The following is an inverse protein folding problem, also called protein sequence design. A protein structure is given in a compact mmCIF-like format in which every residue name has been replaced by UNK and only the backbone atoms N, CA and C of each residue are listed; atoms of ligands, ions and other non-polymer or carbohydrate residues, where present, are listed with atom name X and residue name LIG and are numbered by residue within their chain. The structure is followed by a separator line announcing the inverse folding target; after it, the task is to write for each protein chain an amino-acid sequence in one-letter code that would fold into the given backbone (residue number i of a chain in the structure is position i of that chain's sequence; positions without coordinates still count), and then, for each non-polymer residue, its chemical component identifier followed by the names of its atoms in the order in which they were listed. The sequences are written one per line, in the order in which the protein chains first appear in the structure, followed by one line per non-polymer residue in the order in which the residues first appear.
data_IF_786229742242
#
_entry.id   IF_786229742242
#
_cell.length_a   1.000
_cell.length_b   1.000
_cell.length_c   1.000
_cell.angle_alpha   90.00
_cell.angle_beta   90.00
_cell.angle_gamma   90.00
#
_symmetry.space_group_name_H-M   'P 1'
#
loop_
_entity.id
_entity.type
_entity.pdbx_description
1 polymer ?
#
# COMPACT_ATOMS: atom_id res chain seq x y z
N UNK A 1 -6.33 0.46 -4.35
CA UNK A 1 -7.78 1.99 -4.37
C UNK A 1 -8.51 1.66 -6.21
N UNK A 2 -9.76 1.50 -6.15
CA UNK A 2 -10.18 1.29 -7.06
C UNK A 2 -10.16 1.79 -8.63
N UNK A 3 -10.03 3.71 -8.45
CA UNK A 3 -9.64 4.50 -8.77
C UNK A 3 -8.03 4.77 -8.76
N UNK A 4 -7.52 4.19 -8.62
CA UNK A 4 -5.80 4.34 -9.04
C UNK A 4 -5.40 4.35 -10.22
N UNK A 5 -4.44 5.53 -10.30
CA UNK A 5 -3.88 6.04 -11.44
C UNK A 5 -1.99 5.51 -10.86
N UNK A 6 -1.41 5.46 -12.48
CA UNK A 6 0.19 4.84 -11.82
C UNK A 6 0.72 6.26 -11.36
N UNK A 7 1.66 6.53 -10.68
CA UNK A 7 2.43 7.80 -10.71
C UNK A 7 3.68 7.85 -10.93
N UNK A 8 3.74 6.47 -11.45
CA UNK A 8 5.07 6.70 -12.71
C UNK A 8 4.48 6.62 -13.96
N UNK A 9 5.44 7.07 -15.04
CA UNK A 9 5.36 6.99 -16.55
C UNK A 9 5.24 5.46 -17.06
N UNK A 10 4.16 4.95 -18.09
CA UNK A 10 4.44 3.50 -18.69
C UNK A 10 5.94 3.37 -18.97
N UNK A 11 6.44 4.01 -19.51
CA UNK A 11 7.40 3.62 -20.17
C UNK A 11 8.64 3.29 -19.22
N UNK A 12 8.46 3.69 -17.97
CA UNK A 12 9.08 3.03 -16.83
C UNK A 12 8.73 1.81 -15.89
N UNK A 13 7.15 1.37 -16.51
CA UNK A 13 6.88 0.52 -15.73
C UNK A 13 7.00 -0.81 -17.21
N UNK A 14 7.57 -0.83 -18.63
CA UNK A 14 7.34 -1.99 -19.17
C UNK A 14 8.77 -2.91 -18.65
N UNK A 15 8.72 -4.05 -19.01
CA UNK A 15 9.20 -5.06 -19.53
C UNK A 15 9.90 -4.88 -20.30
N UNK A 16 11.31 -5.09 -20.18
CA UNK A 16 12.49 -5.19 -21.20
C UNK A 16 12.29 -5.51 -22.54
N UNK A 17 11.36 -6.56 -22.59
CA UNK A 17 11.20 -7.18 -23.84
C UNK A 17 9.79 -7.82 -23.72
N UNK A 18 9.06 -6.62 -23.56
CA UNK A 18 7.19 -6.60 -23.74
C UNK A 18 6.83 -4.97 -23.23
N UNK A 19 6.71 -4.30 -24.58
CA UNK A 19 6.56 -3.07 -24.33
C UNK A 19 4.63 -2.82 -24.01
N UNK A 20 4.10 -1.79 -23.94
CA UNK A 20 2.71 -1.33 -24.00
C UNK A 20 2.04 -1.05 -25.16
N UNK A 21 3.09 -0.73 -26.41
CA UNK A 21 2.92 -0.34 -27.64
C UNK A 21 2.51 -1.75 -28.49
N UNK A 22 3.43 -3.04 -28.00
CA UNK A 22 3.10 -4.31 -28.49
C UNK A 22 1.85 -5.38 -28.22
N UNK A 23 1.61 -4.63 -26.37
CA UNK A 23 0.41 -5.29 -25.77
C UNK A 23 -0.71 -4.49 -26.36
N UNK A 24 -0.72 -3.54 -26.74
CA UNK A 24 -2.37 -2.61 -27.07
C UNK A 24 -2.51 -2.43 -28.55
N UNK A 25 -1.42 -2.31 -28.91
CA UNK A 25 -1.45 -1.95 -30.42
C UNK A 25 -1.98 -0.22 -30.50
N UNK A 26 -2.27 0.28 -29.72
CA UNK A 26 -2.18 1.59 -29.79
C UNK A 26 -2.46 2.39 -28.40
N UNK A 27 -2.19 3.66 -29.26
CA UNK A 27 -1.42 4.65 -27.50
C UNK A 27 -2.47 4.69 -26.51
N UNK A 28 -1.51 4.60 -25.21
CA UNK A 28 -1.89 4.35 -24.06
C UNK A 28 -0.80 5.86 -23.34
N UNK A 29 -1.99 6.41 -22.35
CA UNK A 29 -1.30 7.21 -21.54
C UNK A 29 -0.73 7.01 -20.81
N UNK A 30 0.13 8.19 -20.89
CA UNK A 30 1.72 7.83 -19.68
C UNK A 30 1.56 6.87 -18.27
N UNK A 31 0.68 7.18 -17.96
CA UNK A 31 0.17 7.64 -16.21
C UNK A 31 -1.14 6.46 -16.77
N UNK A 32 -0.95 5.77 -16.41
CA UNK A 32 -2.20 4.43 -16.97
C UNK A 32 -2.94 3.90 -15.70
N UNK A 33 -4.19 3.73 -15.39
CA UNK A 33 -5.19 3.31 -14.87
C UNK A 33 -4.42 1.91 -14.39
N UNK A 34 -4.93 1.46 -13.10
CA UNK A 34 -4.96 0.65 -12.71
C UNK A 34 -4.96 -0.36 -13.30
N UNK A 35 -6.18 -0.83 -14.29
CA UNK A 35 -6.66 -1.80 -14.89
C UNK A 35 -6.01 -2.05 -16.49
N UNK A 36 -5.55 -0.75 -16.92
CA UNK A 36 -4.41 -1.12 -17.89
C UNK A 36 -3.38 -1.87 -17.69
N UNK A 37 -2.52 -1.57 -16.49
CA UNK A 37 -1.72 -2.20 -16.10
C UNK A 37 -2.06 -3.82 -15.59
N UNK A 38 -2.82 -3.81 -14.94
CA UNK A 38 -3.29 -5.10 -14.61
C UNK A 38 -3.56 -6.23 -15.88
N UNK A 39 -4.07 -5.33 -17.47
CA UNK A 39 -4.35 -6.34 -18.72
C UNK A 39 -2.62 -6.52 -18.96
N UNK A 40 -1.99 -5.53 -19.64
CA UNK A 40 -0.49 -5.60 -19.59
C UNK A 40 0.22 -6.70 -18.75
N UNK A 41 0.09 -6.87 -17.64
CA UNK A 41 0.90 -7.62 -16.74
C UNK A 41 0.05 -9.59 -17.36
N UNK A 42 -1.11 -9.53 -17.23
CA UNK A 42 -1.80 -10.58 -18.07
C UNK A 42 -1.48 -11.03 -19.38
N UNK A 43 -1.11 -10.25 -20.25
CA UNK A 43 -0.74 -10.00 -21.52
C UNK A 43 0.76 -10.87 -21.25
N UNK A 44 1.65 -10.30 -20.74
CA UNK A 44 3.31 -10.74 -20.46
C UNK A 44 2.89 -12.10 -20.26
N UNK A 45 2.19 -12.52 -19.18
CA UNK A 45 1.81 -13.69 -18.69
C UNK A 45 1.69 -14.64 -19.69
N UNK A 46 0.80 -14.24 -20.60
CA UNK A 46 0.15 -15.00 -21.61
C UNK A 46 1.16 -15.81 -22.43
N UNK A 47 2.25 -14.16 -22.82
CA UNK A 47 3.00 -14.58 -24.25
C UNK A 47 4.30 -15.12 -23.74
N UNK A 48 4.78 -15.36 -22.33
CA UNK A 48 6.03 -16.08 -21.85
C UNK A 48 5.28 -17.57 -21.55
N UNK A 49 4.46 -17.61 -21.44
CA UNK A 49 3.56 -19.42 -21.48
C UNK A 49 3.38 -19.54 -19.53
N UNK A 50 3.91 -18.73 -18.60
CA UNK A 50 4.03 -18.73 -17.34
C UNK A 50 3.14 -19.41 -16.49
N UNK A 51 1.50 -19.48 -17.05
CA UNK A 51 0.28 -19.82 -16.35
C UNK A 51 0.84 -21.36 -15.25
N UNK A 52 1.26 -21.84 -16.40
CA UNK A 52 1.13 -23.48 -15.74
C UNK A 52 2.34 -23.38 -14.95
N UNK A 53 3.34 -22.63 -14.71
CA UNK A 53 4.81 -22.57 -14.23
C UNK A 53 3.94 -21.93 -12.66
N UNK A 54 3.03 -21.28 -12.68
CA UNK A 54 2.44 -20.29 -11.47
C UNK A 54 1.28 -21.38 -10.47
N UNK A 55 2.02 -22.10 -9.42
CA UNK A 55 1.04 -22.77 -8.42
C UNK A 55 0.42 -22.16 -7.59
N UNK A 56 -0.88 -22.04 -8.23
CA UNK A 56 -2.02 -21.12 -7.44
C UNK A 56 -2.60 -21.94 -6.18
N UNK A 57 -3.13 -21.00 -5.51
CA UNK A 57 -3.55 -21.72 -4.08
C UNK A 57 -2.93 -22.39 -3.27
N UNK A 58 -1.30 -21.33 -3.27
CA UNK A 58 -0.89 -22.27 -2.39
C UNK A 58 -0.07 -21.15 -1.95
N UNK A 59 0.29 -21.45 -0.48
CA UNK A 59 0.68 -20.87 0.50
C UNK A 59 2.41 -20.85 1.07
N UNK A 60 3.15 -20.66 0.64
CA UNK A 60 4.24 -20.66 1.45
C UNK A 60 4.36 -20.28 3.02
N UNK A 61 4.31 -21.34 3.67
CA UNK A 61 4.62 -21.14 5.34
C UNK A 61 5.76 -21.37 5.62
N UNK A 62 6.89 -21.72 5.38
CA UNK A 62 8.31 -21.57 6.34
C UNK A 62 9.46 -21.34 4.91
N UNK A 63 10.43 -20.89 5.43
CA UNK A 63 11.58 -20.78 4.59
C UNK A 63 13.05 -20.66 5.23
N UNK A 64 13.71 -21.93 5.28
CA UNK A 64 14.77 -21.65 5.71
C UNK A 64 15.99 -22.17 4.98
N UNK A 65 17.43 -21.40 5.19
CA UNK A 65 18.65 -22.18 4.38
C UNK A 65 19.60 -23.27 5.23
N UNK A 66 19.47 -24.26 4.87
CA UNK A 66 20.67 -25.22 5.24
C UNK A 66 21.21 -26.08 3.97
N UNK A 67 22.15 -26.89 4.43
CA UNK A 67 22.84 -27.66 3.36
C UNK A 67 22.92 -26.97 1.69
N UNK A 68 23.52 -25.72 2.08
CA UNK A 68 23.82 -24.90 0.44
C UNK A 68 22.43 -24.64 0.27
N UNK A 69 21.14 -24.80 0.24
CA UNK A 69 19.51 -24.51 0.07
C UNK A 69 18.39 -24.01 0.66
N UNK A 70 18.13 -23.79 0.07
CA UNK A 70 16.57 -22.97 0.26
C UNK A 70 15.35 -24.31 0.34
N UNK A 71 14.98 -24.59 1.64
CA UNK A 71 13.88 -25.90 2.04
C UNK A 71 12.78 -25.08 2.40
N UNK A 72 11.89 -24.95 1.27
CA UNK A 72 10.32 -24.33 1.35
C UNK A 72 9.67 -25.34 1.38
N UNK A 73 8.68 -24.95 2.31
CA UNK A 73 7.29 -25.55 2.66
C UNK A 73 5.78 -24.59 2.34
N UNK A 74 5.22 -25.20 1.89
CA UNK A 74 4.21 -24.66 1.69
C UNK A 74 2.79 -25.38 1.54
N UNK A 75 1.50 -24.84 2.15
CA UNK A 75 0.14 -25.49 1.70
C UNK A 75 -0.37 -25.20 0.73
N UNK A 76 -0.56 -26.41 0.40
CA UNK A 76 -1.63 -26.70 -0.85
C UNK A 76 -3.20 -25.99 -0.65
N UNK A 77 -3.66 -25.02 -0.61
CA UNK A 77 -5.02 -24.64 0.42
C UNK A 77 -5.90 -25.29 -0.40
N UNK A 78 -5.91 -25.88 -1.65
CA UNK A 78 -7.17 -26.65 -2.07
C UNK A 78 -7.35 -27.70 -1.39
N UNK A 79 -6.32 -28.90 -1.07
CA UNK A 79 -6.46 -29.90 -0.50
C UNK A 79 -5.66 -30.09 0.50
N UNK A 80 -5.37 -28.94 1.50
CA UNK A 80 -5.02 -28.67 2.60
C UNK A 80 -3.84 -29.68 3.02
N UNK A 81 -2.95 -29.90 1.51
CA UNK A 81 -1.76 -30.53 2.31
C UNK A 81 -0.53 -29.83 2.18
N UNK A 82 0.83 -30.28 3.15
CA UNK A 82 1.92 -29.47 3.42
C UNK A 82 3.01 -30.50 2.30
N UNK A 83 3.88 -29.20 1.55
CA UNK A 83 4.62 -30.33 1.11
C UNK A 83 6.02 -29.11 1.16
N UNK A 84 7.18 -30.06 1.11
CA UNK A 84 8.72 -29.46 1.17
C UNK A 84 9.44 -29.79 0.32
N UNK A 85 9.80 -28.64 -0.42
CA UNK A 85 10.83 -28.91 -1.68
C UNK A 85 12.25 -27.68 -1.88
N UNK A 86 13.66 -28.63 -2.19
CA UNK A 86 14.60 -27.97 -2.03
C UNK A 86 14.71 -26.30 -3.19
N UNK A 87 15.34 -25.33 -3.11
CA UNK A 87 15.40 -24.59 -4.48
C UNK A 87 16.90 -24.05 -4.15
N UNK A 88 18.00 -23.46 -4.95
CA UNK A 88 19.02 -23.40 -5.47
C UNK A 88 18.68 -21.24 -4.64
N UNK A 89 17.70 -21.03 -5.47
CA UNK A 89 17.40 -19.83 -5.13
C UNK A 89 15.93 -19.06 -4.54
N UNK A 90 15.57 -18.20 -3.63
CA UNK A 90 14.03 -17.56 -3.58
C UNK A 90 14.19 -16.09 -3.52
N UNK A 91 13.32 -15.84 -4.23
CA UNK A 91 12.62 -14.15 -5.03
C UNK A 91 11.39 -14.25 -4.14
N UNK A 92 11.57 -13.14 -2.83
CA UNK A 92 10.84 -12.94 -2.20
C UNK A 92 9.76 -11.93 -3.16
N UNK A 93 8.54 -11.53 -3.59
CA UNK A 93 7.42 -10.85 -4.62
C UNK A 93 6.35 -11.02 -4.09
N UNK A 94 6.39 -11.07 -2.56
CA UNK A 94 5.23 -10.95 -2.31
C UNK A 94 4.56 -9.59 -1.58
N UNK A 95 5.43 -8.21 -1.83
CA UNK A 95 5.03 -7.45 -1.24
C UNK A 95 5.48 -6.66 -0.12
N UNK A 96 5.38 -5.30 0.43
CA UNK A 96 5.18 -4.87 1.91
C UNK A 96 4.73 -4.34 2.49
N UNK A 97 3.29 -4.20 1.17
CA UNK A 97 2.12 -2.84 2.02
C UNK A 97 1.61 -4.06 2.49
N UNK A 98 1.49 -5.28 3.24
CA UNK A 98 0.33 -6.06 4.08
C UNK A 98 -0.34 -5.62 5.64
N UNK A 99 0.85 -5.40 5.89
CA UNK A 99 0.69 -5.12 7.37
C UNK A 99 0.49 -3.49 7.84
N UNK A 100 -0.74 -2.99 7.91
CA UNK A 100 -1.04 -1.57 7.86
C UNK A 100 0.35 -0.96 9.86
N UNK A 101 1.10 -0.12 9.49
CA UNK A 101 1.35 0.45 10.70
C UNK A 101 0.28 1.57 11.48
N UNK A 102 -0.29 1.02 12.24
CA UNK A 102 -1.02 2.16 12.72
C UNK A 102 -0.90 2.48 14.21
N UNK A 103 -0.24 3.79 14.45
CA UNK A 103 0.10 4.65 15.38
C UNK A 103 -1.21 4.54 16.18
N UNK A 104 -0.51 5.14 17.50
CA UNK A 104 -1.97 5.34 18.51
C UNK A 104 -1.80 6.82 18.91
N UNK A 105 -2.93 6.85 19.16
CA UNK A 105 -2.88 8.70 19.41
C UNK A 105 -3.85 8.76 20.64
N UNK A 106 -3.83 10.23 21.58
CA UNK A 106 -4.75 10.12 22.79
C UNK A 106 -6.03 10.45 22.12
N UNK A 107 -6.99 9.90 22.85
CA UNK A 107 -8.53 9.82 22.17
C UNK A 107 -8.64 8.77 21.30
N UNK A 108 -7.96 8.50 20.57
CA UNK A 108 -8.48 7.48 19.38
C UNK A 108 -9.22 6.47 19.59
N UNK A 109 -9.45 5.56 20.76
CA UNK A 109 -9.89 4.51 21.70
C UNK A 109 -11.16 5.53 21.73
N UNK A 110 -11.99 6.90 21.91
CA UNK A 110 -13.19 7.31 22.39
C UNK A 110 -13.64 8.15 21.45
N UNK A 111 -12.67 8.16 20.08
CA UNK A 111 -13.50 8.88 19.07
C UNK A 111 -14.22 7.77 18.60
N UNK A 112 -15.63 9.22 18.15
CA UNK A 112 -17.16 8.59 17.73
C UNK A 112 -17.00 8.67 16.34
N UNK A 113 -16.26 8.87 15.35
CA UNK A 113 -16.29 9.11 13.98
C UNK A 113 -15.63 7.33 13.83
N UNK A 114 -14.97 7.17 12.08
CA UNK A 114 -14.71 6.13 11.41
C UNK A 114 -13.21 6.53 11.67
N UNK A 115 -12.46 5.36 11.69
CA UNK A 115 -10.93 5.18 11.68
C UNK A 115 -10.55 3.93 10.79
N UNK A 116 -9.77 4.19 9.89
CA UNK A 116 -9.13 3.61 9.03
C UNK A 116 -7.54 4.09 8.48
N UNK A 117 -6.97 2.52 8.04
CA UNK A 117 -5.92 2.97 7.74
C UNK A 117 -6.10 3.11 5.86
N UNK A 118 -4.82 3.45 4.92
CA UNK A 118 -5.50 3.53 3.52
C UNK A 118 -5.48 2.26 3.01
N UNK A 119 -5.10 0.97 3.77
CA UNK A 119 -4.62 0.02 3.53
C UNK A 119 -6.32 -0.79 2.98
N UNK A 120 -7.37 -0.50 3.30
CA UNK A 120 -8.83 -0.63 3.49
C UNK A 120 -9.67 0.44 2.64
N UNK A 121 -8.81 1.41 2.48
CA UNK A 121 -9.28 2.09 1.11
C UNK A 121 -9.77 1.74 -0.13
N UNK A 122 -10.91 2.31 -0.56
CA UNK A 122 -11.10 1.41 -2.17
C UNK A 122 -11.44 2.52 -2.68
N UNK A 123 -12.14 3.63 -2.62
CA UNK A 123 -12.85 4.80 -2.93
C UNK A 123 -12.92 5.66 -2.60
N UNK A 124 -13.43 7.08 -2.43
CA UNK A 124 -14.02 8.22 -1.11
C UNK A 124 -15.43 8.38 -1.73
N UNK A 125 -16.25 7.57 -2.17
CA UNK A 125 -17.59 7.74 -2.34
C UNK A 125 -18.05 7.92 -1.31
N UNK A 126 -18.27 7.19 -0.44
CA UNK A 126 -18.46 6.97 1.05
C UNK A 126 -18.46 8.27 2.21
N UNK A 127 -17.42 9.23 1.32
CA UNK A 127 -16.97 9.75 2.42
C UNK A 127 -17.43 11.76 2.03
N UNK A 128 -18.23 11.32 1.09
CA UNK A 128 -19.29 12.92 0.66
C UNK A 128 -19.58 13.47 1.88
N UNK A 129 -19.57 14.96 1.99
CA UNK A 129 -19.94 15.69 2.77
C UNK A 129 -19.77 15.67 4.22
N UNK A 130 -18.35 15.07 4.58
CA UNK A 130 -17.35 14.39 5.56
C UNK A 130 -16.62 15.25 6.24
N UNK A 131 -16.24 15.65 7.28
CA UNK A 131 -14.73 16.64 7.40
C UNK A 131 -13.84 15.39 7.70
N UNK A 132 -12.26 15.49 7.06
CA UNK A 132 -11.41 14.56 6.48
C UNK A 132 -10.43 14.81 7.09
N UNK A 133 -9.84 13.84 8.04
CA UNK A 133 -8.25 13.94 8.23
C UNK A 133 -7.58 12.60 7.80
N UNK A 134 -6.74 12.95 6.67
CA UNK A 134 -5.82 12.36 6.43
C UNK A 134 -4.53 12.41 6.91
N UNK A 135 -3.60 11.59 8.05
CA UNK A 135 -2.78 11.53 8.57
C UNK A 135 -1.50 10.62 7.90
N UNK A 136 -0.36 11.58 7.18
CA UNK A 136 0.63 10.84 6.28
C UNK A 136 0.80 12.42 5.42
N UNK A 137 1.82 13.03 4.76
CA UNK A 137 2.82 13.30 3.57
C UNK A 137 3.70 12.57 2.89
N UNK A 138 3.04 11.26 1.81
CA UNK A 138 3.85 10.99 1.04
C UNK A 138 2.07 10.54 -0.02
N UNK A 139 2.96 10.05 -1.01
CA UNK A 139 2.32 9.70 -2.18
C UNK A 139 0.60 9.35 -1.57
N UNK A 140 0.12 7.48 -0.79
CA UNK A 140 -1.12 7.52 -0.27
C UNK A 140 -1.41 8.60 0.36
N UNK A 141 -1.33 9.40 0.89
CA UNK A 141 -1.95 10.55 2.17
C UNK A 141 -2.57 11.45 0.34
N UNK A 142 -1.42 11.71 -0.72
CA UNK A 142 -2.30 12.93 -1.65
C UNK A 142 -2.89 12.10 -2.21
N UNK A 143 -2.95 11.07 -2.67
CA UNK A 143 -4.36 9.92 -3.45
C UNK A 143 -5.23 9.91 -2.72
N UNK A 144 -5.62 9.91 -1.96
CA UNK A 144 -6.67 9.53 -0.76
C UNK A 144 -7.39 10.69 -0.72
N UNK A 145 -6.27 11.82 -0.16
CA UNK A 145 -6.88 13.13 0.02
C UNK A 145 -7.39 13.52 -1.14
N UNK A 146 -6.59 13.61 -2.35
CA UNK A 146 -7.67 14.27 -3.79
C UNK A 146 -8.59 13.64 -4.14
N UNK A 147 -8.84 12.21 -3.94
CA UNK A 147 -10.04 11.49 -3.73
C UNK A 147 -11.31 11.88 -3.36
N UNK A 148 -10.91 11.90 -2.09
CA UNK A 148 -11.47 12.26 -0.52
C UNK A 148 -12.46 13.82 -1.60
N UNK A 149 -11.58 15.04 -1.78
CA UNK A 149 -11.90 16.17 -2.22
C UNK A 149 -12.80 15.84 -3.45
N UNK A 150 -12.00 15.32 -4.38
CA UNK A 150 -12.75 15.17 -5.99
C UNK A 150 -14.18 14.79 -5.85
N UNK A 151 -14.56 13.62 -4.92
CA UNK A 151 -15.73 12.63 -4.33
C UNK A 151 -16.61 13.56 -3.54
N UNK A 152 -16.45 15.45 -3.25
CA UNK A 152 -17.21 15.79 -2.27
C UNK A 152 -17.45 16.03 -0.89
N UNK A 153 -15.65 15.11 -0.38
CA UNK A 153 -15.75 15.52 1.18
C UNK A 153 -15.83 17.16 1.41
N UNK A 154 -16.47 17.20 2.77
CA UNK A 154 -16.86 18.54 2.76
C UNK A 154 -15.63 19.63 3.44
N UNK A 155 -14.72 18.94 3.89
CA UNK A 155 -12.87 19.34 4.28
C UNK A 155 -12.15 18.47 4.11
N UNK A 156 -10.97 18.31 4.12
CA UNK A 156 -9.67 17.58 3.99
C UNK A 156 -8.55 18.32 4.28
N UNK A 157 -8.27 17.50 5.63
CA UNK A 157 -6.99 18.45 6.35
C UNK A 157 -5.80 17.34 6.60
N UNK A 158 -4.66 17.55 5.80
CA UNK A 158 -3.74 16.53 5.82
C UNK A 158 -2.70 16.75 7.12
N UNK A 159 -2.80 15.91 7.92
CA UNK A 159 -1.61 16.15 9.25
C UNK A 159 -0.51 15.85 8.46
N UNK A 160 0.88 16.41 8.44
CA UNK A 160 2.18 15.94 8.29
C UNK A 160 3.05 15.62 9.71
N UNK A 161 3.96 14.78 9.24
CA UNK A 161 4.99 14.40 10.79
C UNK A 161 5.96 15.59 10.61
N UNK A 162 6.85 15.77 9.19
CA UNK A 162 8.03 16.51 9.45
C UNK A 162 8.32 17.34 8.81
N UNK A 163 7.42 17.21 7.30
CA UNK A 163 7.95 18.38 6.37
C UNK A 163 6.38 18.40 5.72
N UNK A 164 5.45 19.30 5.35
CA UNK A 164 4.40 19.42 4.49
C UNK A 164 4.76 18.78 3.12
N UNK A 165 3.72 18.47 2.39
CA UNK A 165 3.71 18.40 0.83
C UNK A 165 3.91 19.43 -0.55
N UNK A 166 3.87 20.60 0.13
CA UNK A 166 3.71 21.76 -0.20
C UNK A 166 3.21 21.85 -1.76
N UNK A 167 2.44 21.56 -1.49
CA UNK A 167 1.14 21.18 -3.27
C UNK A 167 0.16 22.65 -3.03
N UNK A 168 0.02 22.97 -3.74
CA UNK A 168 -0.90 24.00 -4.19
C UNK A 168 -2.26 23.20 -4.15
N UNK A 169 -2.99 23.14 -3.21
CA UNK A 169 -4.17 22.30 -2.94
C UNK A 169 -5.26 22.57 -3.33
N UNK A 170 -6.73 21.73 -3.86
CA UNK A 170 -7.40 22.52 -4.18
C UNK A 170 -8.56 23.69 -3.20
N UNK A 171 -9.24 23.86 -3.17
CA UNK A 171 -10.34 24.84 -1.70
C UNK A 171 -10.96 23.50 -1.39
N UNK A 172 -11.00 23.63 0.13
CA UNK A 172 -11.52 22.66 0.92
C UNK A 172 -10.33 21.95 1.22
N UNK A 173 -8.98 21.89 0.86
CA UNK A 173 -7.98 21.08 1.62
C UNK A 173 -6.89 22.15 2.03
N UNK A 174 -6.24 21.29 3.13
CA UNK A 174 -4.93 22.36 3.81
C UNK A 174 -4.02 21.35 4.08
N UNK A 175 -2.94 21.57 4.63
CA UNK A 175 -2.12 20.65 5.40
C UNK A 175 -1.84 21.44 6.77
N UNK A 176 -1.81 20.70 7.71
CA UNK A 176 -1.41 20.82 9.05
C UNK A 176 -0.20 19.83 10.09
N UNK A 177 0.19 20.51 10.86
CA UNK A 177 1.25 20.06 11.54
C UNK A 177 0.29 18.53 12.28
N UNK A 178 0.92 18.09 12.65
CA UNK A 178 1.02 16.51 13.13
C UNK A 178 0.11 16.24 14.10
N UNK A 179 -0.86 15.32 14.70
CA UNK A 179 -2.09 15.31 15.45
C UNK A 179 -2.05 15.23 16.73
N UNK A 180 -2.02 15.85 17.46
CA UNK A 180 -1.53 15.79 18.86
C UNK A 180 -2.70 14.88 19.91
N UNK A 181 -3.93 14.80 19.65
CA UNK A 181 -4.75 14.30 20.15
C UNK A 181 -6.29 14.36 19.60
N UNK A 182 -6.90 13.27 19.84
CA UNK A 182 -8.87 13.30 19.77
C UNK A 182 -9.68 14.00 20.96
N UNK A 183 -10.17 14.70 20.70
CA UNK A 183 -11.11 14.89 21.85
C UNK A 183 -12.52 14.95 21.70
N UNK A 184 -13.34 13.83 22.01
CA UNK A 184 -14.85 14.11 21.15
C UNK A 184 -14.52 13.25 19.71
N UNK A 185 -15.14 14.44 18.73
CA UNK A 185 -15.16 14.65 17.44
C UNK A 185 -14.07 15.79 17.09
N UNK A 186 -13.43 16.20 18.06
CA UNK A 186 -12.55 17.32 17.31
C UNK A 186 -10.90 16.65 17.43
N UNK A 187 -10.51 16.85 16.08
CA UNK A 187 -9.10 16.52 15.83
C UNK A 187 -8.15 17.95 16.42
N UNK A 188 -7.08 17.66 16.94
CA UNK A 188 -6.35 18.62 17.84
C UNK A 188 -4.80 18.41 17.40
N UNK A 189 -4.55 19.51 16.66
CA UNK A 189 -2.74 19.47 15.93
C UNK A 189 -1.83 20.03 16.93
N UNK A 190 -0.73 19.93 16.81
CA UNK A 190 0.76 20.03 17.05
C UNK A 190 1.00 21.64 17.10
N UNK A 191 0.09 22.27 15.94
CA UNK A 191 0.54 23.82 15.74
C UNK A 191 -0.67 24.52 16.10
N UNK A 192 -1.89 23.62 17.17
CA UNK A 192 -2.97 24.80 18.15
C UNK A 192 -4.05 24.27 17.18
N UNK A 193 -3.90 24.01 15.88
CA UNK A 193 -5.22 24.25 14.87
C UNK A 193 -6.07 22.99 15.43
N UNK A 194 -7.16 23.11 15.53
CA UNK A 194 -8.73 22.60 15.60
C UNK A 194 -9.66 22.08 14.28
N UNK A 195 -9.93 20.81 14.19
CA UNK A 195 -11.62 20.74 13.58
C UNK A 195 -12.00 19.24 14.47
N UNK A 196 -13.04 19.65 13.94
CA UNK A 196 -14.30 18.89 13.69
C UNK A 196 -14.07 18.13 12.44
N UNK A 197 -14.14 16.08 13.22
CA UNK A 197 -13.65 15.61 11.83
C UNK A 197 -14.82 13.88 12.42
N UNK A 198 -15.35 13.49 11.42
CA UNK A 198 -16.00 12.77 11.16
C UNK A 198 -15.17 11.23 10.62
N UNK A 199 -14.33 11.65 10.15
CA UNK A 199 -12.94 10.35 9.60
C UNK A 199 -11.85 10.97 9.64
N UNK A 200 -11.09 9.47 9.83
CA UNK A 200 -9.37 10.17 10.01
C UNK A 200 -8.91 8.68 9.28
N UNK A 201 -8.00 8.95 8.09
CA UNK A 201 -7.48 8.25 7.56
C UNK A 201 -5.93 8.05 7.46
N UNK A 202 -5.42 6.87 7.97
CA UNK A 202 -4.02 6.46 8.59
C UNK A 202 -3.81 6.16 6.97
N UNK A 203 -2.81 7.56 6.59
CA UNK A 203 -1.89 6.76 5.52
C UNK A 203 -0.21 7.08 6.33
N UNK A 204 -0.13 5.94 7.68
CA UNK A 204 1.00 5.83 8.42
C UNK A 204 2.38 5.24 7.97
N UNK A 205 1.69 4.36 6.38
CA UNK A 205 2.65 3.43 6.30
C UNK A 205 2.91 2.13 6.76
N UNK A 206 3.54 1.28 6.39
CA UNK A 206 3.32 -0.16 6.54
C UNK A 206 5.01 -0.75 7.74
N UNK A 207 4.45 -1.92 8.07
CA UNK A 207 5.24 -2.92 8.63
C UNK A 207 5.91 -3.70 7.85
N UNK A 208 7.25 -3.96 7.63
CA UNK A 208 7.67 -5.14 6.73
C UNK A 208 7.34 -6.82 7.39
N UNK A 209 6.88 -6.97 6.91
CA UNK A 209 6.34 -8.89 7.82
C UNK A 209 6.53 -9.84 6.57
N UNK A 210 7.23 -10.55 7.16
CA UNK A 210 7.20 -11.84 6.18
C UNK A 210 7.64 -13.31 7.06
N UNK A 211 6.59 -13.60 7.70
CA UNK A 211 6.15 -14.85 8.21
C UNK A 211 6.82 -15.93 7.96
N UNK A 212 6.90 -15.97 6.78
CA UNK A 212 7.51 -17.36 6.35
C UNK A 212 8.93 -17.53 6.05
N UNK A 213 9.57 -16.58 6.56
CA UNK A 213 11.49 -16.43 6.78
C UNK A 213 11.14 -16.67 7.79
N UNK A 214 12.50 -18.29 7.81
CA UNK A 214 12.90 -17.99 9.03
C UNK A 214 13.86 -17.46 9.75
N UNK A 215 14.19 -17.37 11.09
CA UNK A 215 14.86 -16.04 11.63
C UNK A 215 16.24 -15.95 11.66
N UNK A 216 16.93 -17.03 11.22
CA UNK A 216 17.99 -16.88 10.82
C UNK A 216 18.13 -15.93 8.99
N UNK A 217 16.99 -15.90 8.67
CA UNK A 217 16.79 -15.22 7.22
C UNK A 217 16.30 -14.10 7.22
N UNK A 218 15.79 -13.90 8.81
CA UNK A 218 14.82 -12.36 8.96
C UNK A 218 15.69 -11.32 8.81
N UNK A 219 15.47 -10.12 7.72
CA UNK A 219 16.12 -8.84 7.90
C UNK A 219 16.24 -8.07 9.44
N UNK A 220 17.05 -8.03 9.84
CA UNK A 220 17.32 -7.13 11.03
C UNK A 220 16.77 -5.69 10.56
N UNK A 221 15.81 -5.21 10.71
CA UNK A 221 15.11 -4.20 10.41
C UNK A 221 14.53 -3.33 11.16
N UNK A 222 14.95 -2.31 11.34
CA UNK A 222 14.57 -0.91 11.75
C UNK A 222 13.16 -0.30 10.73
N UNK A 223 12.23 -1.46 10.54
CA UNK A 223 11.38 -0.69 9.25
C UNK A 223 12.11 -0.62 8.23
N UNK A 224 13.34 -1.21 7.82
CA UNK A 224 14.06 -0.65 6.52
C UNK A 224 14.34 -2.58 5.50
N UNK A 225 14.53 -2.30 4.55
CA UNK A 225 14.99 -3.49 4.14
C UNK A 225 16.25 -3.96 3.75
N UNK A 226 17.42 -3.96 4.61
CA UNK A 226 18.68 -4.67 4.40
C UNK A 226 19.09 -6.09 4.51
N UNK A 227 19.53 -6.94 3.70
CA UNK A 227 19.48 -7.93 3.49
C UNK A 227 21.13 -8.26 4.56
N UNK A 228 20.93 -9.16 5.69
CA UNK A 228 21.86 -8.87 6.50
C UNK A 228 23.40 -9.14 5.94
N UNK A 229 23.48 -9.95 4.83
CA UNK A 229 24.34 -10.41 4.00
C UNK A 229 24.40 -10.24 2.65
N UNK A 230 25.13 -9.32 1.69
CA UNK A 230 25.15 -8.78 0.99
C UNK A 230 27.16 -8.91 0.71
#
# INVERSE_FOLDING_TARGET
YRYLWSNGPKECLEFADYSFDEHFKKPIPSFPPREVLYDYIIGRVKQGNLKDKIKFNTRVTNTVYKNNKFEVSYQDKVHNKIFTENFDYVVVSSGHFSVPFIPEYKGMKSFPGRIMHSHDFRDAEEFKDKNIVVLGSSYSAEDVALQCNKYGAKSVTIGYRHNPMGFKWPKGMKEVHYLDKLDGKKAVFKDGTEQDTDVIILCTGYLHHFPFINEDLKLKTHNRLYPPKL
#
